data_IF_870456819390
#
_entry.id   IF_870456819390
#
_cell.length_a   1.000
_cell.length_b   1.000
_cell.length_c   1.000
_cell.angle_alpha   90.00
_cell.angle_beta   90.00
_cell.angle_gamma   90.00
#
_symmetry.space_group_name_H-M   'P 1'
#
loop_
_entity.id
_entity.type
_entity.pdbx_description
1 polymer ?
#
# COMPACT_ATOMS: atom_id res chain seq x y z
N UNK A 1 1.28 18.50 -29.70
CA UNK A 1 1.93 19.02 -30.21
C UNK A 1 0.84 20.49 -29.08
N UNK A 2 1.43 21.12 -28.35
CA UNK A 2 0.80 23.04 -27.70
C UNK A 2 1.17 23.68 -28.56
N UNK A 3 0.39 24.75 -28.88
CA UNK A 3 0.50 26.00 -29.19
C UNK A 3 1.22 27.06 -28.41
N UNK A 4 1.87 27.85 -28.46
CA UNK A 4 3.14 28.36 -28.02
C UNK A 4 2.29 29.82 -28.45
N UNK A 5 2.90 31.11 -27.35
CA UNK A 5 2.12 32.27 -27.49
C UNK A 5 2.48 32.96 -28.46
N UNK A 6 3.44 32.40 -29.44
CA UNK A 6 4.21 33.15 -30.66
C UNK A 6 3.47 32.10 -32.16
N UNK A 7 2.69 31.38 -31.75
CA UNK A 7 2.37 30.35 -32.45
C UNK A 7 2.63 29.49 -32.98
N UNK A 8 4.00 29.15 -32.01
CA UNK A 8 4.50 27.88 -32.94
C UNK A 8 3.90 26.35 -32.25
N UNK A 9 4.11 25.62 -32.48
CA UNK A 9 3.63 24.25 -32.06
C UNK A 9 4.72 23.21 -31.86
N UNK A 10 4.69 22.94 -30.43
CA UNK A 10 6.18 22.06 -30.40
C UNK A 10 5.28 20.43 -29.83
N UNK A 11 6.04 19.71 -30.21
CA UNK A 11 5.98 17.99 -29.27
C UNK A 11 6.03 18.41 -27.77
N UNK A 12 5.14 17.68 -26.87
CA UNK A 12 5.59 17.28 -25.21
C UNK A 12 4.95 15.98 -25.44
N UNK A 13 5.10 15.68 -24.27
CA UNK A 13 4.73 14.34 -23.84
C UNK A 13 3.74 14.31 -22.69
N UNK A 14 2.93 13.18 -23.28
CA UNK A 14 2.12 13.30 -22.40
C UNK A 14 1.57 11.62 -21.84
N UNK A 15 2.52 11.41 -20.45
CA UNK A 15 2.19 9.63 -20.03
C UNK A 15 1.12 9.14 -19.81
N UNK A 16 0.09 9.79 -18.65
CA UNK A 16 -1.13 9.86 -18.73
C UNK A 16 -2.45 10.73 -19.43
N UNK A 17 -3.17 9.94 -20.28
CA UNK A 17 -4.04 10.47 -21.27
C UNK A 17 -4.99 9.78 -21.06
N UNK A 18 -6.08 10.59 -21.24
CA UNK A 18 -6.95 9.62 -22.01
C UNK A 18 -7.89 10.25 -22.72
N UNK A 19 -7.99 9.52 -23.84
CA UNK A 19 -9.34 9.87 -24.87
C UNK A 19 -10.69 10.12 -24.88
N UNK A 20 -11.19 10.55 -24.61
CA UNK A 20 -12.80 11.01 -24.94
C UNK A 20 -13.36 11.06 -25.61
N UNK A 21 -14.13 10.12 -26.89
CA UNK A 21 -14.73 10.42 -27.56
C UNK A 21 -16.27 10.51 -27.73
N UNK A 22 -16.23 11.84 -28.04
CA UNK A 22 -18.26 12.40 -27.62
C UNK A 22 -18.33 11.51 -28.88
N UNK A 23 -19.71 10.97 -28.38
CA UNK A 23 -20.38 10.52 -29.37
C UNK A 23 -21.51 11.40 -30.35
N UNK A 24 -21.93 12.51 -30.24
CA UNK A 24 -22.75 13.39 -30.35
C UNK A 24 -22.45 14.44 -31.31
N UNK A 25 -20.79 14.72 -31.03
CA UNK A 25 -20.24 15.44 -32.05
C UNK A 25 -18.94 15.38 -32.29
N UNK A 26 -18.58 13.88 -32.80
CA UNK A 26 -16.88 13.79 -33.43
C UNK A 26 -15.40 14.42 -32.95
N UNK A 27 -15.80 14.86 -31.64
CA UNK A 27 -14.79 15.35 -31.46
C UNK A 27 -14.19 15.09 -29.99
N UNK A 28 -12.67 14.61 -30.58
CA UNK A 28 -12.11 13.50 -29.56
C UNK A 28 -10.94 14.49 -28.45
N UNK A 29 -11.12 14.51 -27.56
CA UNK A 29 -10.92 15.31 -26.26
C UNK A 29 -9.52 14.25 -25.89
N UNK A 30 -8.70 14.91 -25.23
CA UNK A 30 -7.89 14.61 -24.39
C UNK A 30 -7.44 14.75 -23.28
N UNK A 31 -7.63 13.79 -22.10
CA UNK A 31 -7.53 14.31 -21.32
C UNK A 31 -6.27 14.15 -20.38
N UNK A 32 -5.41 15.17 -19.86
CA UNK A 32 -4.23 13.83 -19.73
C UNK A 32 -3.09 15.29 -19.01
N UNK A 33 -2.21 14.92 -18.56
CA UNK A 33 -1.18 15.93 -17.95
C UNK A 33 0.12 15.87 -18.55
N UNK A 34 0.58 17.34 -19.32
CA UNK A 34 2.12 17.25 -19.80
C UNK A 34 2.86 17.03 -18.78
N UNK A 35 4.07 15.84 -19.09
CA UNK A 35 4.86 15.74 -18.43
C UNK A 35 5.85 16.79 -18.42
N UNK A 36 6.82 16.65 -17.36
CA UNK A 36 8.07 18.16 -17.02
C UNK A 36 8.83 17.44 -17.78
N UNK A 37 9.53 17.89 -18.53
CA UNK A 37 11.39 17.81 -19.13
C UNK A 37 12.44 18.29 -17.99
N UNK A 38 12.42 17.14 -17.76
CA UNK A 38 13.34 16.51 -16.77
C UNK A 38 15.08 17.77 -16.74
N UNK A 39 14.98 17.48 -18.24
CA UNK A 39 16.76 17.94 -18.99
C UNK A 39 16.20 20.13 -18.79
N UNK A 40 15.56 20.23 -18.03
CA UNK A 40 15.33 21.79 -18.51
C UNK A 40 15.34 22.35 -16.77
N UNK A 41 16.58 23.22 -16.58
CA UNK A 41 16.82 24.35 -15.59
C UNK A 41 15.65 24.17 -14.35
N UNK A 42 14.72 24.94 -15.52
CA UNK A 42 13.51 25.26 -14.56
C UNK A 42 13.06 24.47 -14.07
N UNK A 43 12.86 23.36 -14.60
CA UNK A 43 12.14 22.13 -13.84
C UNK A 43 13.04 21.72 -12.18
N UNK A 44 14.36 21.70 -12.32
CA UNK A 44 15.39 21.39 -11.25
C UNK A 44 15.07 23.04 -10.14
N UNK A 45 15.09 23.97 -10.76
CA UNK A 45 14.79 24.88 -10.03
C UNK A 45 13.31 24.91 -9.12
N UNK A 46 11.92 24.42 -9.77
CA UNK A 46 10.86 24.08 -9.09
C UNK A 46 11.15 22.61 -7.91
N UNK A 47 11.76 21.92 -8.54
CA UNK A 47 12.08 20.85 -7.36
C UNK A 47 12.97 21.53 -6.27
N UNK A 48 14.04 22.31 -6.06
CA UNK A 48 14.65 22.84 -4.99
C UNK A 48 13.66 23.73 -4.37
N UNK A 49 13.08 24.38 -4.87
CA UNK A 49 11.53 25.16 -4.20
C UNK A 49 10.65 24.34 -3.51
N UNK A 50 10.38 23.37 -4.24
CA UNK A 50 9.26 22.34 -3.52
C UNK A 50 9.92 21.57 -2.67
N UNK A 51 10.80 20.91 -2.40
CA UNK A 51 11.44 20.31 -1.62
C UNK A 51 12.01 21.04 -0.01
N UNK A 52 12.20 22.17 -0.25
CA UNK A 52 12.89 22.88 0.62
C UNK A 52 11.24 23.25 1.14
N UNK A 53 10.60 23.79 0.74
CA UNK A 53 9.14 24.15 1.45
C UNK A 53 8.04 22.79 1.83
N UNK A 54 8.57 22.12 1.67
CA UNK A 54 7.95 20.95 2.28
C UNK A 54 9.27 20.20 2.99
N UNK A 55 10.13 20.48 3.25
CA UNK A 55 10.73 20.50 4.31
C UNK A 55 10.53 21.37 5.81
N UNK A 56 10.31 22.71 5.11
CA UNK A 56 9.69 23.89 5.89
C UNK A 56 8.39 23.38 6.62
N UNK A 57 7.22 22.59 6.05
CA UNK A 57 6.21 21.63 6.28
C UNK A 57 6.55 20.80 7.38
N UNK A 58 7.90 20.46 7.83
CA UNK A 58 8.00 19.19 8.45
C UNK A 58 8.11 17.87 7.82
N UNK A 59 8.12 17.98 6.54
CA UNK A 59 7.89 16.64 5.87
C UNK A 59 9.33 15.71 6.34
N UNK A 60 9.24 14.57 6.45
CA UNK A 60 10.20 13.26 7.01
C UNK A 60 10.46 12.37 5.48
N UNK A 61 9.10 12.13 4.95
CA UNK A 61 9.45 11.62 3.36
C UNK A 61 8.23 12.09 2.73
N UNK A 62 9.27 12.00 1.51
CA UNK A 62 8.47 12.65 0.15
C UNK A 62 8.32 11.22 -0.91
N UNK A 63 7.01 11.08 -1.41
CA UNK A 63 6.76 10.16 -2.20
C UNK A 63 6.80 10.69 -3.35
N UNK A 64 7.41 10.13 -4.07
CA UNK A 64 7.75 10.79 -6.28
C UNK A 64 6.77 9.90 -6.64
N UNK A 65 5.64 10.12 -7.05
CA UNK A 65 4.85 10.07 -7.86
C UNK A 65 4.89 9.18 -9.19
N UNK A 66 4.42 8.33 -10.23
CA UNK A 66 4.91 8.20 -11.59
C UNK A 66 6.07 8.07 -11.51
N UNK A 67 7.10 8.29 -10.53
CA UNK A 67 8.72 8.67 -10.69
C UNK A 67 9.33 7.20 -11.97
N UNK A 68 9.23 6.76 -12.39
CA UNK A 68 9.75 5.62 -13.00
C UNK A 68 9.49 6.11 -14.61
N UNK A 69 8.40 7.26 -15.22
CA UNK A 69 8.31 7.50 -16.35
C UNK A 69 8.75 8.57 -16.46
N UNK A 70 9.15 9.37 -15.93
CA UNK A 70 10.26 10.76 -15.87
C UNK A 70 11.41 10.84 -16.95
N UNK A 71 12.47 9.97 -16.57
CA UNK A 71 13.27 9.56 -17.89
C UNK A 71 12.79 9.42 -19.22
N UNK A 72 12.74 10.26 -19.96
CA UNK A 72 12.49 9.96 -21.02
C UNK A 72 13.42 10.11 -22.39
N UNK A 73 12.88 9.18 -23.53
CA UNK A 73 13.90 9.78 -24.61
C UNK A 73 13.23 9.21 -26.19
N UNK A 74 13.02 9.52 -27.62
CA UNK A 74 12.35 9.30 -28.86
C UNK A 74 13.06 7.76 -29.19
N UNK A 75 12.32 6.72 -29.09
CA UNK A 75 12.34 5.15 -29.10
C UNK A 75 12.61 4.69 -28.33
N UNK A 76 13.12 5.24 -27.08
CA UNK A 76 13.14 4.36 -25.74
C UNK A 76 11.84 3.68 -25.29
N UNK A 77 11.53 3.05 -24.34
CA UNK A 77 10.35 2.37 -23.38
C UNK A 77 9.77 3.90 -22.50
N UNK A 78 8.59 3.87 -21.95
CA UNK A 78 7.92 4.86 -21.60
C UNK A 78 8.10 4.96 -20.01
N UNK A 79 8.59 3.64 -19.33
CA UNK A 79 8.82 3.47 -18.21
C UNK A 79 9.93 2.68 -18.07
N UNK A 80 10.84 3.33 -16.53
CA UNK A 80 11.88 2.72 -16.54
C UNK A 80 13.04 2.17 -17.17
N UNK A 81 13.58 3.46 -17.93
CA UNK A 81 14.91 3.57 -18.08
C UNK A 81 15.65 3.88 -17.45
N UNK A 82 16.76 2.62 -17.78
CA UNK A 82 18.21 2.54 -17.10
C UNK A 82 19.22 3.04 -17.90
N UNK A 83 20.38 3.55 -17.44
CA UNK A 83 20.34 4.42 -16.16
C UNK A 83 19.55 5.10 -15.31
N UNK A 84 19.27 6.00 -16.40
CA UNK A 84 18.82 7.37 -16.72
C UNK A 84 17.52 7.71 -14.79
N UNK A 85 16.72 6.17 -15.00
CA UNK A 85 15.74 6.66 -14.04
C UNK A 85 16.75 6.60 -12.17
N UNK A 86 17.76 6.32 -12.09
CA UNK A 86 18.33 5.97 -10.98
C UNK A 86 19.13 6.92 -10.94
N UNK A 87 19.92 7.81 -11.97
CA UNK A 87 20.57 8.87 -11.65
C UNK A 87 19.67 10.09 -11.06
N UNK A 88 18.17 10.25 -12.01
CA UNK A 88 17.32 11.27 -11.75
C UNK A 88 16.87 11.00 -10.49
N UNK A 89 16.95 9.47 -10.05
CA UNK A 89 16.34 9.60 -8.38
C UNK A 89 17.67 10.07 -7.40
N UNK A 90 18.87 9.78 -7.64
CA UNK A 90 19.74 10.13 -6.88
C UNK A 90 19.94 11.69 -7.05
N UNK A 91 19.74 12.09 -7.99
CA UNK A 91 19.64 13.87 -8.25
C UNK A 91 18.23 14.18 -7.13
N UNK A 92 17.55 13.83 -7.00
CA UNK A 92 16.27 14.13 -6.58
C UNK A 92 16.90 13.81 -5.06
N UNK A 93 17.37 13.08 -4.92
CA UNK A 93 18.29 12.55 -3.19
C UNK A 93 19.10 13.35 -2.54
N UNK A 94 19.79 14.30 -3.49
CA UNK A 94 20.76 15.05 -3.38
C UNK A 94 19.91 16.48 -2.62
N UNK A 95 19.16 17.07 -3.25
CA UNK A 95 18.32 17.87 -2.86
C UNK A 95 17.76 17.54 -1.66
N UNK A 96 17.19 16.23 -1.39
CA UNK A 96 16.30 16.00 -0.07
C UNK A 96 17.09 15.62 0.90
N UNK A 97 18.18 15.11 0.85
CA UNK A 97 19.19 15.15 1.97
C UNK A 97 19.49 15.84 2.95
N UNK A 98 19.94 16.92 2.47
CA UNK A 98 20.28 18.47 3.76
C UNK A 98 18.99 18.55 4.75
N UNK A 99 17.57 17.79 4.17
CA UNK A 99 16.77 18.37 5.00
C UNK A 99 16.43 17.07 6.20
N UNK A 100 17.32 15.86 5.70
CA UNK A 100 17.01 14.65 6.86
C UNK A 100 15.63 13.81 5.96
N UNK A 101 15.64 14.36 4.56
CA UNK A 101 13.92 13.79 4.09
C UNK A 101 14.50 12.75 3.11
N UNK A 102 13.70 11.52 3.21
CA UNK A 102 13.97 9.96 2.42
C UNK A 102 13.22 10.25 1.68
N UNK A 103 13.24 9.53 0.20
CA UNK A 103 12.53 9.36 -0.41
C UNK A 103 11.67 7.94 -0.70
N UNK A 104 10.62 7.90 -1.48
CA UNK A 104 9.49 6.80 -1.09
C UNK A 104 9.21 7.15 -2.94
N UNK A 105 10.18 6.51 -3.65
CA UNK A 105 10.08 6.13 -5.24
C UNK A 105 8.21 5.12 -5.39
N UNK A 106 7.41 5.63 -6.04
CA UNK A 106 6.90 5.05 -6.66
C UNK A 106 6.75 4.06 -7.70
N UNK A 107 7.08 2.63 -7.95
CA UNK A 107 7.22 2.12 -8.85
C UNK A 107 6.70 0.67 -8.92
N UNK A 108 5.67 0.51 -9.39
CA UNK A 108 4.72 -0.39 -9.60
C UNK A 108 5.62 -1.64 -10.55
N UNK A 109 5.61 -3.15 -10.30
CA UNK A 109 6.45 -4.21 -10.52
C UNK A 109 6.09 -5.64 -10.22
N UNK A 110 5.84 -6.68 -11.15
CA UNK A 110 5.69 -7.84 -10.30
C UNK A 110 7.18 -8.62 -9.41
N UNK A 111 6.44 -9.61 -8.74
CA UNK A 111 7.62 -10.12 -7.18
C UNK A 111 8.69 -10.35 -8.24
N UNK A 112 8.47 -11.44 -9.19
CA UNK A 112 9.73 -11.56 -9.83
C UNK A 112 10.45 -10.80 -10.38
N UNK A 113 10.43 -9.12 -10.51
CA UNK A 113 10.94 -8.27 -11.22
C UNK A 113 12.14 -7.99 -10.31
N UNK A 114 11.85 -8.59 -9.60
CA UNK A 114 12.18 -7.92 -8.34
C UNK A 114 12.97 -6.55 -7.73
N UNK A 115 12.05 -5.42 -8.00
CA UNK A 115 12.46 -4.22 -7.91
C UNK A 115 12.48 -3.56 -6.87
N UNK A 116 11.65 -3.70 -6.08
CA UNK A 116 11.49 -3.75 -5.03
C UNK A 116 13.31 -3.99 -3.96
N UNK A 117 13.86 -4.75 -4.08
CA UNK A 117 14.83 -5.25 -3.71
C UNK A 117 15.92 -4.34 -4.36
N UNK A 118 16.11 -3.71 -5.36
CA UNK A 118 16.80 -2.64 -6.40
C UNK A 118 16.73 -1.61 -5.24
N UNK A 119 15.19 -1.14 -5.29
CA UNK A 119 15.32 0.14 -4.86
C UNK A 119 15.88 0.19 -3.23
N UNK A 120 15.42 -1.27 -2.32
CA UNK A 120 16.20 -0.95 -1.25
C UNK A 120 17.27 -1.23 -1.26
N UNK A 121 18.30 -1.78 -1.77
CA UNK A 121 19.74 -2.13 -2.11
C UNK A 121 20.26 -0.53 -2.37
N UNK A 122 19.48 0.74 -3.10
CA UNK A 122 20.30 1.87 -3.01
C UNK A 122 19.62 2.83 -1.99
N UNK A 123 19.10 1.98 -1.15
CA UNK A 123 18.76 2.73 0.13
C UNK A 123 17.22 3.59 0.30
N UNK A 124 16.37 3.48 -0.81
CA UNK A 124 15.85 4.13 -0.46
C UNK A 124 14.31 3.91 0.14
N UNK A 125 12.99 4.02 0.49
CA UNK A 125 12.10 3.15 1.03
C UNK A 125 11.52 2.55 0.03
N UNK A 126 11.09 1.60 0.09
CA UNK A 126 10.18 0.83 -0.85
C UNK A 126 8.48 0.79 -0.59
N UNK A 127 7.42 0.69 -1.44
CA UNK A 127 6.38 0.62 -1.58
C UNK A 127 5.89 -0.80 -1.31
N UNK A 128 4.96 -0.81 0.31
CA UNK A 128 4.92 -2.37 -0.16
C UNK A 128 3.18 -2.70 -0.69
N UNK A 129 3.34 -2.85 -2.10
CA UNK A 129 2.34 -3.30 -2.95
C UNK A 129 1.69 -4.58 -3.12
N UNK A 130 2.38 -4.95 -2.56
CA UNK A 130 2.00 -6.61 -2.12
C UNK A 130 0.92 -6.84 -1.24
N UNK A 131 1.02 -6.34 0.10
CA UNK A 131 0.53 -6.66 1.17
C UNK A 131 -0.88 -6.51 1.12
N UNK A 132 -1.68 -5.50 0.68
CA UNK A 132 -2.94 -5.09 -0.02
C UNK A 132 -3.72 -6.68 -0.18
N UNK A 133 -3.01 -7.22 -1.04
CA UNK A 133 -3.75 -8.50 -1.86
C UNK A 133 -3.30 -9.69 -0.82
N UNK A 134 -2.24 -9.43 -0.15
CA UNK A 134 -1.89 -10.76 0.55
C UNK A 134 -2.73 -10.94 1.64
N UNK A 135 -2.89 -9.92 2.23
CA UNK A 135 -3.88 -9.54 3.36
C UNK A 135 -5.34 -10.31 3.26
N UNK A 136 -5.76 -9.69 1.71
CA UNK A 136 -7.31 -10.08 1.18
C UNK A 136 -7.39 -11.48 1.13
N UNK A 137 -5.68 -11.93 0.30
CA UNK A 137 -6.30 -13.80 0.22
C UNK A 137 -6.15 -14.56 1.55
N UNK A 138 -5.15 -13.76 2.79
CA UNK A 138 -5.06 -14.83 4.11
C UNK A 138 -6.45 -14.89 4.35
N UNK A 139 -6.96 -13.61 4.39
CA UNK A 139 -8.17 -13.74 4.97
C UNK A 139 -9.62 -14.24 4.45
N UNK A 140 -8.97 -14.47 3.28
CA UNK A 140 -10.71 -15.24 2.07
C UNK A 140 -10.55 -16.19 2.36
N UNK A 141 -9.22 -16.96 2.73
CA UNK A 141 -8.61 -18.11 2.42
C UNK A 141 -8.31 -19.23 3.46
N UNK A 142 -8.33 -17.96 4.87
CA UNK A 142 -7.65 -18.48 6.16
C UNK A 142 -6.48 -19.23 6.13
N UNK A 143 -5.42 -18.35 5.12
CA UNK A 143 -3.84 -19.10 4.88
C UNK A 143 -3.11 -17.46 5.22
N UNK A 144 -2.40 -17.80 5.94
CA UNK A 144 -1.43 -16.70 6.33
C UNK A 144 0.40 -17.16 5.82
N UNK A 145 0.09 -18.54 5.30
CA UNK A 145 1.64 -18.70 4.73
C UNK A 145 2.42 -17.68 3.41
N UNK A 146 1.65 -16.98 3.13
CA UNK A 146 2.38 -16.11 1.72
C UNK A 146 2.62 -14.67 2.72
N UNK A 147 1.81 -14.32 3.83
CA UNK A 147 2.06 -12.69 4.58
C UNK A 147 3.27 -13.27 5.61
N UNK A 148 3.52 -14.90 5.77
CA UNK A 148 4.68 -15.09 6.78
C UNK A 148 5.89 -15.21 5.71
N UNK A 149 5.98 -15.88 4.22
CA UNK A 149 6.95 -15.85 3.05
C UNK A 149 7.33 -14.51 3.36
N UNK A 150 6.52 -13.44 3.16
CA UNK A 150 7.14 -12.02 2.02
C UNK A 150 7.58 -11.27 3.24
N UNK A 151 7.18 -11.08 4.72
CA UNK A 151 6.93 -10.36 5.85
C UNK A 151 8.89 -11.20 6.34
N UNK A 152 9.36 -12.66 5.99
CA UNK A 152 10.36 -12.88 6.67
C UNK A 152 11.55 -12.53 5.15
N UNK A 153 10.88 -12.62 4.04
CA UNK A 153 12.05 -11.75 3.24
C UNK A 153 12.05 -10.64 2.49
N UNK A 154 10.67 -9.74 3.94
CA UNK A 154 11.80 -8.08 4.01
C UNK A 154 12.85 -8.13 5.31
N UNK A 155 12.32 -8.71 5.75
CA UNK A 155 13.31 -9.12 7.11
C UNK A 155 14.20 -9.74 6.56
N UNK A 156 14.65 -10.41 6.34
CA UNK A 156 15.82 -11.24 5.96
C UNK A 156 16.70 -10.03 4.95
N UNK A 157 16.10 -9.23 3.65
CA UNK A 157 16.64 -8.61 3.04
C UNK A 157 17.13 -7.41 3.39
N UNK A 158 16.35 -6.88 4.42
CA UNK A 158 16.17 -5.64 5.33
C UNK A 158 15.56 -4.54 4.39
N UNK A 159 14.57 -4.94 4.05
CA UNK A 159 13.66 -3.91 3.17
C UNK A 159 13.41 -3.24 3.97
N UNK A 160 12.90 -1.87 3.74
CA UNK A 160 12.24 -1.04 4.64
C UNK A 160 10.92 -0.71 3.88
N UNK A 161 9.60 -0.77 4.28
CA UNK A 161 8.42 -0.58 3.22
C UNK A 161 7.98 0.52 4.11
N UNK A 162 6.91 1.41 3.51
CA UNK A 162 5.92 1.99 3.47
C UNK A 162 4.71 1.15 2.85
N UNK A 163 3.60 0.46 4.16
CA UNK A 163 3.06 -0.58 3.77
C UNK A 163 1.69 -0.01 3.62
N UNK A 164 0.68 -0.72 3.22
CA UNK A 164 -0.92 -0.13 3.10
C UNK A 164 -1.92 -1.07 3.13
N UNK A 165 -3.51 -1.31 3.38
CA UNK A 165 -4.17 -1.56 2.92
C UNK A 165 -4.80 -1.39 1.70
N UNK A 166 -5.79 -0.50 1.16
CA UNK A 166 -5.65 0.54 0.35
C UNK A 166 -5.43 2.06 -0.02
N UNK A 167 -5.14 2.43 -1.21
CA UNK A 167 -5.05 3.72 -1.17
C UNK A 167 -6.13 4.32 -2.57
N UNK A 168 -5.58 5.60 -3.26
CA UNK A 168 -6.60 6.09 -3.75
C UNK A 168 -7.02 5.67 -5.32
N UNK A 169 -5.78 4.76 -5.45
CA UNK A 169 -5.82 4.20 -7.08
C UNK A 169 -6.67 2.54 -6.54
N UNK A 170 -6.90 2.16 -5.68
CA UNK A 170 -7.23 0.45 -5.08
C UNK A 170 -6.49 -0.04 -5.29
N UNK A 171 -6.45 -1.30 -4.97
CA UNK A 171 -5.68 -2.71 -4.93
C UNK A 171 -4.81 -3.27 -5.59
N UNK A 172 -3.73 -3.10 -5.43
CA UNK A 172 -2.80 -3.52 -7.02
C UNK A 172 -2.85 -5.07 -6.88
N UNK A 173 -2.54 -5.49 -8.11
CA UNK A 173 -2.86 -6.88 -8.16
C UNK A 173 -2.07 -7.50 -9.46
N UNK A 174 -1.28 -6.76 -10.21
CA UNK A 174 -0.44 -6.88 -10.73
C UNK A 174 1.19 -7.21 -10.11
N UNK A 175 1.01 -6.64 -9.19
CA UNK A 175 2.59 -6.73 -8.06
C UNK A 175 2.45 -8.54 -7.19
N UNK A 176 1.40 -8.63 -7.69
CA UNK A 176 1.40 -10.04 -7.04
C UNK A 176 1.55 -11.89 -7.64
N UNK A 177 1.98 -10.85 -8.88
CA UNK A 177 2.42 -11.48 -10.17
C UNK A 177 3.89 -12.69 -9.34
N UNK A 178 4.27 -13.70 -9.78
CA UNK A 178 4.95 -14.69 -8.92
C UNK A 178 5.77 -14.84 -7.58
N UNK A 179 4.29 -14.11 -6.80
CA UNK A 179 4.42 -14.16 -4.99
C UNK A 179 3.31 -14.86 -4.97
N UNK A 180 1.70 -14.94 -5.35
CA UNK A 180 1.10 -15.81 -5.40
C UNK A 180 0.77 -16.15 -6.65
N UNK A 181 0.42 -17.71 -6.18
CA UNK A 181 0.10 -18.60 -7.84
C UNK A 181 -1.32 -17.86 -8.66
N UNK A 182 -1.03 -17.82 -9.81
CA UNK A 182 -1.56 -17.13 -11.37
C UNK A 182 -3.04 -17.64 -10.63
N UNK A 183 -3.85 -18.56 -10.16
CA UNK A 183 -5.19 -19.31 -9.65
C UNK A 183 -5.76 -18.32 -8.89
N UNK A 184 -4.66 -18.18 -7.61
CA UNK A 184 -5.15 -17.24 -6.10
C UNK A 184 -4.84 -16.10 -6.39
N UNK A 185 -4.18 -15.17 -7.63
CA UNK A 185 -4.78 -13.90 -8.04
C UNK A 185 -6.03 -13.97 -8.94
N UNK A 186 -6.37 -14.64 -9.59
CA UNK A 186 -7.61 -14.54 -10.62
C UNK A 186 -8.79 -15.32 -9.47
N UNK A 187 -9.55 -15.60 -8.52
CA UNK A 187 -9.77 -15.86 -7.87
C UNK A 187 -10.03 -14.49 -6.84
N UNK A 188 -9.07 -14.00 -6.09
CA UNK A 188 -8.58 -12.58 -5.80
C UNK A 188 -9.88 -11.73 -6.77
N UNK A 189 -9.05 -11.44 -8.14
CA UNK A 189 -10.08 -10.49 -8.59
C UNK A 189 -11.17 -11.03 -8.69
N UNK A 190 -11.42 -11.91 -9.04
CA UNK A 190 -12.67 -12.65 -9.28
C UNK A 190 -14.10 -12.16 -7.83
N UNK A 191 -13.33 -12.34 -6.28
CA UNK A 191 -13.75 -11.89 -5.69
C UNK A 191 -14.24 -10.50 -5.17
N UNK A 192 -13.35 -9.59 -5.91
CA UNK A 192 -13.35 -8.17 -5.89
C UNK A 192 -14.16 -7.36 -6.81
N UNK A 193 -14.49 -8.06 -8.25
CA UNK A 193 -15.22 -7.31 -8.64
C UNK A 193 -16.98 -8.01 -8.59
N UNK A 194 -17.14 -9.44 -8.11
CA UNK A 194 -18.52 -9.93 -7.04
C UNK A 194 -18.77 -9.09 -5.67
N UNK A 195 -17.37 -8.35 -5.61
CA UNK A 195 -18.04 -7.33 -4.08
C UNK A 195 -18.14 -5.71 -4.74
N UNK A 196 -18.21 -5.87 -6.30
CA UNK A 196 -18.45 -4.33 -7.11
C UNK A 196 -17.26 -3.60 -7.09
N UNK A 197 -16.44 -4.41 -6.91
CA UNK A 197 -15.09 -3.56 -7.69
C UNK A 197 -15.37 -3.04 -9.19
N UNK A 198 -14.31 -2.41 -9.53
CA UNK A 198 -13.98 -2.47 -11.19
C UNK A 198 -12.72 -2.54 -11.65
N UNK A 199 -12.38 -3.38 -12.61
CA UNK A 199 -11.12 -3.65 -13.15
C UNK A 199 -10.70 -2.95 -13.86
N UNK A 200 -8.85 -1.99 -13.81
CA UNK A 200 -8.29 -1.42 -14.83
C UNK A 200 -7.89 -2.64 -15.32
N UNK A 201 -7.68 -2.87 -16.55
CA UNK A 201 -7.14 -3.13 -17.59
C UNK A 201 -5.82 -2.77 -18.17
N UNK A 202 -4.74 -3.76 -18.11
CA UNK A 202 -3.42 -2.94 -18.73
C UNK A 202 -3.39 -3.50 -20.18
N UNK A 203 -4.04 -2.14 -21.24
CA UNK A 203 -4.57 -2.22 -23.00
C UNK A 203 -4.84 -3.22 -23.08
N UNK A 204 -5.91 -3.44 -23.37
CA UNK A 204 -7.49 -3.53 -24.00
C UNK A 204 -7.15 -4.96 -24.90
N UNK A 205 -6.06 -5.88 -24.76
CA UNK A 205 -5.72 -7.29 -25.28
C UNK A 205 -5.34 -8.32 -24.50
N UNK A 206 -4.67 -8.24 -23.38
CA UNK A 206 -4.38 -8.99 -22.69
C UNK A 206 -4.80 -9.06 -20.92
N UNK A 207 -5.56 -10.43 -21.15
CA UNK A 207 -6.31 -10.51 -18.94
C UNK A 207 -5.03 -10.66 -18.59
N UNK A 208 -4.28 -9.11 -18.17
CA UNK A 208 -3.41 -8.44 -17.37
C UNK A 208 -4.02 -7.29 -16.73
N UNK A 209 -4.64 -7.34 -15.40
CA UNK A 209 -5.32 -7.06 -14.75
C UNK A 209 -4.10 -6.05 -14.08
N UNK A 210 -4.61 -4.65 -13.95
CA UNK A 210 -3.32 -3.64 -13.22
C UNK A 210 -3.37 -3.68 -11.64
N UNK A 211 -5.06 -3.13 -11.43
CA UNK A 211 -5.64 -3.24 -9.95
C UNK A 211 -6.84 -3.26 -10.06
N UNK A 212 -7.54 -3.30 -9.01
CA UNK A 212 -9.34 -3.21 -8.73
C UNK A 212 -9.12 -2.16 -7.84
N UNK A 213 -9.98 -1.25 -8.52
CA UNK A 213 -10.55 0.03 -8.08
C UNK A 213 -11.90 -0.54 -6.88
N UNK A 214 -11.86 -0.04 -5.62
CA UNK A 214 -12.89 -0.46 -4.60
C UNK A 214 -12.20 0.01 -3.36
N UNK A 215 -12.88 0.32 -2.58
CA UNK A 215 -12.45 0.41 -1.10
C UNK A 215 -11.91 -0.71 -0.53
N UNK A 216 -11.23 -0.68 0.45
CA UNK A 216 -10.78 -1.63 1.27
C UNK A 216 -11.94 -2.32 1.87
N UNK A 217 -12.90 -1.74 2.54
CA UNK A 217 -13.58 -2.66 3.52
C UNK A 217 -14.88 -3.00 2.23
N UNK A 218 -15.18 -2.60 1.27
CA UNK A 218 -15.96 -3.09 0.58
C UNK A 218 -15.17 -4.57 0.11
N UNK A 219 -13.86 -4.46 -0.18
CA UNK A 219 -12.65 -6.01 -0.58
C UNK A 219 -13.16 -6.84 0.36
N UNK A 220 -13.39 -6.51 1.52
CA UNK A 220 -13.61 -7.47 2.84
C UNK A 220 -15.34 -8.03 2.96
N UNK A 221 -15.79 -7.43 2.47
CA UNK A 221 -17.41 -7.51 2.23
C UNK A 221 -18.57 -6.43 3.33
N UNK A 222 -17.73 -5.65 3.46
CA UNK A 222 -18.06 -4.41 4.17
C UNK A 222 -17.93 -5.46 5.84
N UNK A 223 -17.30 -6.06 6.32
CA UNK A 223 -17.09 -6.55 7.62
C UNK A 223 -16.02 -6.03 8.17
N UNK A 224 -16.50 -5.53 9.45
CA UNK A 224 -16.02 -4.73 10.28
C UNK A 224 -14.51 -5.40 11.01
N UNK A 225 -15.13 -6.78 11.42
CA UNK A 225 -13.99 -7.72 12.54
C UNK A 225 -13.18 -8.06 10.87
N UNK A 226 -12.82 -8.11 9.93
CA UNK A 226 -12.44 -8.08 8.69
C UNK A 226 -11.37 -7.01 9.01
N UNK A 227 -11.85 -5.82 8.63
CA UNK A 227 -11.58 -4.80 8.45
C UNK A 227 -10.05 -4.46 9.21
N UNK A 228 -10.97 -4.63 10.97
CA UNK A 228 -10.35 -4.70 12.35
C UNK A 228 -9.03 -5.45 12.06
N UNK A 229 -8.89 -6.71 11.63
CA UNK A 229 -8.11 -8.06 11.94
C UNK A 229 -7.02 -7.08 10.83
N UNK A 230 -7.76 -6.98 9.26
CA UNK A 230 -6.53 -6.43 8.68
C UNK A 230 -5.75 -5.23 8.61
N UNK A 231 -6.55 -4.54 9.36
CA UNK A 231 -5.76 -3.12 10.06
C UNK A 231 -4.56 -3.98 11.29
N UNK A 232 -4.98 -4.46 12.13
CA UNK A 232 -4.23 -5.20 12.78
C UNK A 232 -2.90 -6.07 12.25
N UNK A 233 -2.85 -6.79 11.13
CA UNK A 233 -1.93 -7.34 10.51
C UNK A 233 -1.34 -6.09 9.98
N UNK A 234 -1.34 -4.90 9.52
CA UNK A 234 -0.82 -4.54 8.34
C UNK A 234 -0.40 -3.38 9.93
N UNK A 235 -0.53 -2.99 11.03
CA UNK A 235 0.01 -2.72 11.79
C UNK A 235 1.10 -3.37 12.13
N UNK A 236 0.89 -4.81 12.19
CA UNK A 236 2.53 -5.54 13.08
C UNK A 236 2.75 -6.25 11.95
N UNK A 237 3.11 -6.20 10.46
CA UNK A 237 3.91 -6.40 9.40
C UNK A 237 5.00 -5.24 9.15
N UNK A 238 5.75 -5.59 8.58
CA UNK A 238 7.24 -4.95 8.38
C UNK A 238 6.82 -3.86 8.08
N UNK A 239 7.53 -2.97 8.01
CA UNK A 239 7.41 -1.39 7.47
C UNK A 239 6.45 0.10 8.66
N UNK A 240 6.46 1.16 7.76
CA UNK A 240 5.67 1.95 8.27
C UNK A 240 3.80 1.94 7.64
N UNK A 241 3.13 1.92 8.17
CA UNK A 241 1.96 1.78 7.61
C UNK A 241 1.15 3.14 7.25
N UNK A 242 1.39 3.54 6.50
CA UNK A 242 -0.23 4.28 5.33
C UNK A 242 -1.28 3.74 5.49
N UNK A 243 -2.13 5.12 5.82
CA UNK A 243 -3.86 4.65 6.08
C UNK A 243 -4.27 5.55 5.16
N UNK A 244 -4.72 4.89 3.64
CA UNK A 244 -6.08 6.21 3.16
C UNK A 244 -7.30 6.07 3.82
N UNK A 245 -7.40 7.29 4.07
CA UNK A 245 -8.56 7.78 4.91
C UNK A 245 -10.30 6.91 5.08
N UNK A 246 -10.41 6.92 3.57
CA UNK A 246 -11.85 5.92 3.20
C UNK A 246 -11.40 4.79 4.41
N UNK A 247 -10.33 3.64 4.08
CA UNK A 247 -10.29 2.94 5.01
C UNK A 247 -10.55 2.78 6.52
N UNK A 248 -9.73 3.89 6.88
CA UNK A 248 -10.12 4.45 8.35
C UNK A 248 -11.67 4.47 8.74
N UNK A 249 -12.10 5.22 7.94
CA UNK A 249 -13.39 5.49 8.12
C UNK A 249 -14.38 4.41 7.79
N UNK A 250 -14.03 3.35 7.28
CA UNK A 250 -14.81 2.13 7.21
C UNK A 250 -15.95 2.47 5.76
N UNK A 251 -15.49 3.06 5.00
CA UNK A 251 -15.70 3.97 3.52
C UNK A 251 -16.18 2.56 2.54
N UNK A 252 -17.77 2.87 2.21
CA UNK A 252 -18.24 1.98 1.08
C UNK A 252 -18.28 2.85 -0.34
N UNK A 253 -17.97 1.30 -1.83
CA UNK A 253 -17.91 1.96 -2.91
C UNK A 253 -19.05 3.40 -3.13
N UNK A 254 -18.46 4.25 -3.68
CA UNK A 254 -19.16 5.51 -4.00
C UNK A 254 -19.59 5.00 -6.07
N UNK A 255 -20.51 4.41 -6.08
CA UNK A 255 -20.97 4.26 -7.90
C UNK A 255 -21.51 5.56 -8.17
N UNK A 256 -22.56 6.40 -6.94
CA UNK A 256 -22.69 8.30 -7.71
C UNK A 256 -21.31 8.68 -8.27
N UNK A 257 -20.29 8.52 -7.29
CA UNK A 257 -19.42 9.11 -8.14
C UNK A 257 -18.41 8.72 -9.10
N UNK A 258 -18.38 7.58 -9.90
CA UNK A 258 -18.45 7.12 -10.98
C UNK A 258 -19.17 7.41 -11.80
N UNK A 259 -20.44 7.35 -11.43
CA UNK A 259 -21.67 7.88 -12.54
C UNK A 259 -21.32 9.36 -12.93
N UNK A 260 -21.28 10.33 -11.57
CA UNK A 260 -20.98 11.86 -12.17
C UNK A 260 -20.16 12.24 -13.12
N UNK A 261 -18.81 11.16 -13.20
CA UNK A 261 -17.67 11.27 -13.34
C UNK A 261 -17.47 10.80 -14.79
N UNK A 262 -18.58 9.75 -14.95
CA UNK A 262 -18.57 9.56 -16.92
C UNK A 262 -17.43 8.43 -17.12
N UNK A 263 -17.09 8.30 -18.26
CA UNK A 263 -15.99 7.95 -19.22
C UNK A 263 -14.81 7.81 -17.89
N UNK A 264 -14.16 7.01 -18.17
CA UNK A 264 -12.77 6.62 -17.28
C UNK A 264 -13.24 6.90 -15.60
N UNK A 265 -14.07 7.18 -15.28
CA UNK A 265 -14.50 7.65 -13.91
C UNK A 265 -14.05 6.59 -12.69
N UNK A 266 -14.26 5.30 -13.51
CA UNK A 266 -13.75 4.08 -12.30
C UNK A 266 -12.72 4.66 -10.98
N UNK A 267 -11.83 5.59 -10.96
CA UNK A 267 -11.36 5.41 -9.63
C UNK A 267 -12.32 6.51 -8.53
N UNK A 268 -13.31 6.70 -8.94
CA UNK A 268 -13.52 7.56 -8.17
C UNK A 268 -14.52 6.62 -7.37
N UNK A 269 -14.81 5.58 -7.31
CA UNK A 269 -15.42 4.88 -6.35
C UNK A 269 -15.04 4.70 -4.54
N UNK A 270 -13.36 4.86 -5.16
CA UNK A 270 -12.85 4.87 -3.51
C UNK A 270 -11.93 5.80 -3.57
N UNK A 271 -12.51 7.70 -3.87
CA UNK A 271 -12.20 8.84 -3.40
C UNK A 271 -13.55 9.51 -3.13
N UNK A 272 -14.23 9.65 -2.00
CA UNK A 272 -15.24 9.84 -1.87
C UNK A 272 -14.90 11.26 -0.92
N UNK A 273 -14.92 12.01 -0.97
CA UNK A 273 -14.92 13.23 -0.09
C UNK A 273 -15.21 13.48 0.94
N UNK A 274 -15.16 13.58 1.77
CA UNK A 274 -15.93 13.43 3.52
C UNK A 274 -15.99 14.89 3.65
N UNK A 275 -17.27 14.90 4.05
CA UNK A 275 -17.64 16.10 4.54
C UNK A 275 -16.91 16.10 6.15
N UNK A 276 -17.59 17.46 6.93
CA UNK A 276 -16.64 17.48 7.99
C UNK A 276 -17.87 16.86 9.19
N UNK A 277 -19.17 16.62 8.90
CA UNK A 277 -20.20 16.13 9.62
C UNK A 277 -19.74 14.61 9.31
N UNK A 278 -19.34 13.66 7.96
CA UNK A 278 -19.20 12.59 7.78
C UNK A 278 -18.06 12.21 8.92
N UNK A 279 -16.83 13.10 8.98
CA UNK A 279 -15.77 12.90 9.64
C UNK A 279 -16.19 12.93 11.18
N UNK A 280 -17.10 13.69 11.53
CA UNK A 280 -17.41 14.06 12.90
C UNK A 280 -18.69 12.54 13.25
N UNK A 281 -19.25 11.90 12.43
CA UNK A 281 -20.11 10.95 12.79
C UNK A 281 -19.21 9.64 12.60
N UNK A 282 -18.19 9.88 11.59
CA UNK A 282 -17.49 8.37 11.33
C UNK A 282 -16.49 8.27 12.50
N UNK A 283 -16.07 9.32 13.31
CA UNK A 283 -15.26 9.14 14.71
C UNK A 283 -16.48 8.76 15.72
N UNK A 284 -17.35 8.45 15.65
CA UNK A 284 -18.31 8.04 16.68
C UNK A 284 -18.29 6.39 16.62
N UNK A 285 -18.35 5.77 15.15
CA UNK A 285 -18.07 4.76 15.09
C UNK A 285 -16.92 3.40 15.94
N UNK A 286 -17.47 2.38 16.23
CA UNK A 286 -16.66 1.84 17.32
C UNK A 286 -15.09 0.89 16.45
N UNK A 287 -15.59 0.85 15.16
CA UNK A 287 -14.86 0.44 14.19
C UNK A 287 -13.54 1.55 13.53
N UNK A 288 -13.53 2.41 13.79
CA UNK A 288 -12.95 3.69 13.44
C UNK A 288 -12.07 4.24 14.92
N UNK A 289 -12.81 4.06 16.11
CA UNK A 289 -11.94 4.09 17.14
C UNK A 289 -10.87 3.18 17.22
N UNK A 290 -11.51 1.76 17.30
CA UNK A 290 -10.33 1.16 17.43
C UNK A 290 -9.20 0.89 16.50
N UNK A 291 -9.61 1.43 15.23
CA UNK A 291 -8.45 1.67 14.58
C UNK A 291 -7.13 2.59 14.30
N UNK A 292 -8.18 3.75 15.24
CA UNK A 292 -7.15 5.19 15.60
C UNK A 292 -6.60 4.33 16.74
N UNK A 293 -7.21 3.97 18.15
CA UNK A 293 -6.55 3.18 19.00
C UNK A 293 -5.30 1.97 18.77
N UNK A 294 -5.89 1.47 17.26
CA UNK A 294 -3.94 0.14 16.95
C UNK A 294 -3.32 1.36 16.46
N UNK A 295 -3.93 2.58 15.35
CA UNK A 295 -2.75 3.48 15.12
C UNK A 295 -1.78 3.90 15.97
N UNK A 296 -2.16 4.60 17.38
CA UNK A 296 -2.22 5.30 18.35
C UNK A 296 -0.53 4.35 18.81
N UNK A 297 -1.25 2.81 19.07
CA UNK A 297 -0.28 2.10 19.79
C UNK A 297 0.71 1.29 18.77
N UNK A 298 0.55 1.97 17.75
CA UNK A 298 1.87 1.15 16.82
C UNK A 298 2.78 2.69 16.61
N UNK A 299 2.17 3.78 16.82
CA UNK A 299 3.43 4.96 16.85
C UNK A 299 3.94 5.00 18.50
N UNK A 300 3.30 4.85 19.22
CA UNK A 300 3.72 5.02 20.48
C UNK A 300 4.52 4.19 21.24
N UNK A 301 4.32 2.73 20.98
CA UNK A 301 4.64 1.96 21.73
C UNK A 301 6.01 1.70 21.31
N UNK A 302 7.06 1.38 22.35
CA UNK A 302 8.86 1.29 21.83
C UNK A 302 8.88 0.08 20.81
N UNK A 303 8.39 -1.42 21.36
CA UNK A 303 8.64 -2.36 20.64
C UNK A 303 8.51 -2.23 19.17
N UNK A 304 8.06 -1.21 18.00
CA UNK A 304 8.02 -0.77 16.77
C UNK A 304 9.19 -0.10 16.43
N UNK A 305 9.88 -0.56 14.93
CA UNK A 305 11.15 0.35 14.63
C UNK A 305 11.81 -0.75 13.46
N UNK A 306 12.27 0.12 12.21
CA UNK A 306 12.96 -0.49 11.45
C UNK A 306 13.93 -1.36 11.94
N UNK A 307 14.89 -0.83 13.31
CA UNK A 307 15.93 -1.12 14.34
C UNK A 307 15.45 -2.38 15.20
N UNK A 308 14.26 -3.00 15.10
CA UNK A 308 13.40 -4.17 15.97
C UNK A 308 13.50 -5.50 15.06
N UNK A 309 13.89 -5.59 16.38
CA UNK A 309 13.29 -7.63 15.65
C UNK A 309 12.00 -7.80 15.85
N UNK A 310 11.64 -8.67 14.60
CA UNK A 310 10.44 -9.35 14.55
C UNK A 310 10.10 -10.80 13.83
N UNK A 311 9.57 -11.41 14.62
CA UNK A 311 9.16 -13.23 14.23
C UNK A 311 7.75 -13.16 13.95
N UNK A 312 7.74 -13.65 12.68
CA UNK A 312 6.02 -14.32 12.33
C UNK A 312 6.75 -15.58 11.51
N UNK A 313 4.93 -16.56 12.38
CA UNK A 313 5.00 -17.88 12.10
C UNK A 313 3.19 -17.69 11.98
N UNK A 314 2.58 -18.46 10.83
CA UNK A 314 1.39 -19.10 10.65
C UNK A 314 1.50 -21.02 11.35
N UNK A 315 1.98 -21.13 12.19
CA UNK A 315 1.97 -22.41 12.53
C UNK A 315 2.01 -22.16 14.52
N UNK A 316 1.46 -22.95 15.20
CA UNK A 316 2.19 -22.84 16.22
C UNK A 316 3.37 -23.36 16.50
N UNK A 317 4.16 -22.64 17.42
CA UNK A 317 5.54 -23.46 18.14
C UNK A 317 5.32 -24.86 18.51
N UNK A 318 5.87 -25.72 18.53
CA UNK A 318 5.69 -26.80 18.39
C UNK A 318 7.13 -26.24 19.95
N UNK A 319 7.04 -25.90 21.24
CA UNK A 319 7.44 -25.26 22.24
C UNK A 319 7.87 -24.24 22.50
N UNK A 320 6.73 -23.54 22.92
CA UNK A 320 7.37 -22.53 23.59
C UNK A 320 7.43 -22.54 24.84
N UNK A 321 8.55 -22.96 26.03
CA UNK A 321 8.71 -23.37 27.31
C UNK A 321 7.70 -22.88 27.97
N UNK A 322 6.90 -23.51 29.10
CA UNK A 322 5.79 -23.61 29.54
C UNK A 322 5.40 -22.45 30.59
N UNK A 323 6.29 -21.32 30.77
CA UNK A 323 6.16 -19.97 31.44
C UNK A 323 5.26 -19.10 30.34
N UNK A 324 5.65 -18.93 29.19
CA UNK A 324 4.57 -18.28 28.63
C UNK A 324 3.65 -18.95 28.03
N UNK A 325 3.26 -20.15 28.57
CA UNK A 325 2.01 -21.08 27.88
C UNK A 325 0.86 -20.58 28.85
N UNK A 326 0.80 -20.47 29.84
CA UNK A 326 -0.18 -19.94 30.73
C UNK A 326 -1.58 -18.76 30.52
N UNK A 327 -1.74 -18.23 28.98
CA UNK A 327 -2.64 -17.45 28.63
C UNK A 327 -3.10 -18.20 27.26
N UNK A 328 -2.73 -19.51 26.55
CA UNK A 328 -3.46 -19.74 25.40
C UNK A 328 -3.49 -21.57 25.55
N UNK A 329 -4.80 -22.20 26.01
CA UNK A 329 -5.19 -23.66 25.74
C UNK A 329 -5.70 -23.67 24.75
N UNK A 330 -4.72 -23.82 23.54
CA UNK A 330 -4.52 -24.57 22.14
C UNK A 330 -5.05 -25.87 22.27
N UNK A 331 -6.26 -26.54 22.00
CA UNK A 331 -6.06 -28.01 21.38
C UNK A 331 -5.60 -28.32 20.57
N UNK A 332 -5.23 -29.62 20.32
CA UNK A 332 -4.87 -29.69 19.37
C UNK A 332 -5.59 -29.67 17.68
N UNK A 333 -4.65 -29.19 16.74
CA UNK A 333 -5.51 -28.98 16.01
C UNK A 333 -5.02 -29.94 14.22
N UNK A 334 -6.29 -29.91 13.81
CA UNK A 334 -6.05 -30.68 12.63
C UNK A 334 -5.26 -30.04 11.68
N UNK A 335 -4.75 -30.84 10.67
CA UNK A 335 -3.76 -30.51 9.40
C UNK A 335 -4.32 -29.03 8.84
N UNK A 336 -5.47 -29.22 8.39
CA UNK A 336 -5.63 -28.03 7.58
C UNK A 336 -6.64 -26.35 8.40
N UNK A 337 -5.82 -26.76 10.06
CA UNK A 337 -6.24 -25.75 11.08
C UNK A 337 -4.34 -25.05 11.03
N UNK A 338 -3.61 -25.44 10.77
CA UNK A 338 -2.26 -24.82 10.83
C UNK A 338 -1.70 -23.36 10.21
N UNK A 339 -2.42 -22.90 8.99
CA UNK A 339 -2.16 -21.84 8.51
C UNK A 339 -2.99 -20.96 8.68
N UNK A 340 -4.30 -21.02 9.06
CA UNK A 340 -5.56 -20.07 9.63
C UNK A 340 -5.00 -19.55 10.80
N UNK A 341 -3.83 -19.58 11.47
CA UNK A 341 -3.76 -18.73 13.37
C UNK A 341 -2.16 -18.17 12.59
N UNK A 342 -2.38 -16.66 12.33
CA UNK A 342 -0.96 -16.71 12.24
C UNK A 342 -0.46 -15.54 14.01
N UNK A 343 0.77 -15.58 14.15
CA UNK A 343 1.53 -14.78 15.27
C UNK A 343 3.06 -13.91 15.20
N UNK A 344 2.69 -13.15 15.57
CA UNK A 344 3.57 -11.69 14.95
C UNK A 344 3.81 -11.46 16.41
N UNK A 345 5.48 -11.30 16.74
CA UNK A 345 6.00 -10.14 17.69
C UNK A 345 6.94 -9.62 16.91
N UNK A 346 7.13 -8.33 17.98
CA UNK A 346 7.83 -7.41 17.58
C UNK A 346 8.67 -7.43 19.04
N UNK A 347 9.87 -7.19 18.91
CA UNK A 347 10.91 -7.13 20.04
C UNK A 347 12.02 -5.64 19.89
N UNK A 348 11.79 -4.52 21.08
CA UNK A 348 12.75 -3.57 20.84
C UNK A 348 13.51 -3.02 22.21
N UNK A 349 14.32 -3.56 22.90
CA UNK A 349 15.19 -2.55 24.24
C UNK A 349 13.86 -3.20 25.38
N UNK A 350 13.51 -4.45 25.45
CA UNK A 350 12.87 -5.17 26.60
C UNK A 350 11.56 -5.36 26.41
N UNK A 351 10.73 -4.32 25.64
CA UNK A 351 9.76 -4.10 25.57
C UNK A 351 9.08 -4.97 24.29
N UNK A 352 7.79 -5.61 24.65
CA UNK A 352 7.41 -6.60 23.60
C UNK A 352 5.88 -6.71 23.26
N UNK A 353 5.36 -6.80 21.69
CA UNK A 353 4.08 -6.31 21.15
C UNK A 353 4.16 -7.62 19.97
N UNK A 354 2.97 -8.27 20.62
CA UNK A 354 2.02 -9.69 20.27
C UNK A 354 0.82 -9.46 19.39
N UNK A 355 0.73 -10.24 18.15
CA UNK A 355 -0.44 -10.48 17.76
C UNK A 355 -0.68 -11.52 17.72
N UNK A 356 -1.96 -12.02 18.31
CA UNK A 356 -2.40 -13.78 17.73
C UNK A 356 -3.76 -13.70 16.77
N UNK A 357 -3.77 -13.71 15.91
CA UNK A 357 -5.13 -13.87 14.98
C UNK A 357 -5.24 -14.91 14.48
N UNK A 358 -7.21 -15.56 14.42
CA UNK A 358 -7.45 -16.55 13.58
C UNK A 358 -8.05 -15.65 12.36
N UNK A 359 -7.17 -16.12 10.93
CA UNK A 359 -7.68 -15.34 9.54
C UNK A 359 -9.22 -15.85 9.30
N UNK A 360 -9.47 -16.76 9.82
CA UNK A 360 -10.80 -17.78 9.26
C UNK A 360 -11.83 -17.52 10.09
N UNK A 361 -11.31 -16.96 11.30
CA UNK A 361 -13.05 -16.68 12.19
C UNK A 361 -12.86 -14.99 12.23
N UNK A 362 -11.86 -13.86 11.55
CA UNK A 362 -11.53 -12.41 11.60
C UNK A 362 -11.49 -11.91 13.46
N UNK A 363 -10.85 -13.10 14.05
CA UNK A 363 -10.42 -12.76 15.70
C UNK A 363 -8.96 -12.31 15.27
N UNK A 364 -8.66 -11.55 16.35
CA UNK A 364 -7.25 -10.93 16.67
C UNK A 364 -6.83 -10.94 18.23
N UNK A 365 -6.19 -10.74 19.09
CA UNK A 365 -5.67 -10.49 20.07
C UNK A 365 -4.67 -9.47 19.83
N UNK A 366 -4.03 -8.60 20.89
CA UNK A 366 -2.92 -7.81 20.42
C UNK A 366 -2.45 -7.58 22.12
N UNK A 367 -1.38 -7.85 22.29
CA UNK A 367 -0.99 -7.53 23.96
C UNK A 367 0.57 -6.58 24.07
N UNK A 368 0.95 -5.55 24.95
CA UNK A 368 1.73 -5.25 24.99
C UNK A 368 2.57 -5.20 26.40
N UNK A 369 3.90 -5.79 26.51
CA UNK A 369 4.34 -5.72 27.62
C UNK A 369 6.14 -4.88 27.93
N UNK A 370 6.13 -5.06 28.70
CA UNK A 370 6.99 -3.50 29.41
C UNK A 370 8.18 -4.66 29.62
N UNK A 371 9.59 -3.92 29.78
CA UNK A 371 11.15 -5.00 30.33
C UNK A 371 10.73 -5.87 30.94
N UNK A 372 10.00 -4.91 31.68
CA UNK A 372 9.64 -6.12 33.03
C UNK A 372 8.72 -7.43 32.72
N UNK A 373 8.22 -7.56 31.82
CA UNK A 373 6.99 -8.52 31.13
C UNK A 373 5.67 -8.33 32.12
N UNK A 374 5.57 -7.25 32.49
CA UNK A 374 3.88 -6.80 32.65
C UNK A 374 3.01 -6.74 31.52
N UNK A 375 2.09 -6.69 31.44
CA UNK A 375 0.57 -6.23 30.46
C UNK A 375 0.54 -5.08 30.53
N UNK A 376 1.01 -3.88 29.81
CA UNK A 376 1.13 -2.84 29.73
C UNK A 376 -0.02 -2.05 28.96
N UNK A 377 -0.65 -3.34 27.59
CA UNK A 377 -1.53 -3.09 26.75
C UNK A 377 -2.39 -4.04 26.29
N UNK A 378 -3.63 -4.03 26.05
CA UNK A 378 -4.19 -5.64 25.32
C UNK A 378 -5.28 -4.94 24.39
N UNK A 379 -5.56 -5.51 23.69
CA UNK A 379 -6.86 -5.13 22.62
C UNK A 379 -6.97 -6.99 22.29
#
# INVERSE_FOLDING_TARGET
MVEMADGSRIPYWNTFYQEIRDTDDYHTRYLGQMDLNIKSEKVWDFYRETIKKLAGYGAKIIRLDAFAYAPKAPGRANFLNEPETWEFLEQIHKLAKPYGIRLLPEIHAGYKEKKYKLIAEKGYLTYDFFLPGLILDALYRGDGSYLEQWAKEQIKENIHTVNMLGCHDGIPVLDLAGLLPDNRIEDLIRLLVDRGGFVKDLHGNKKMYYQVNTTYYNALGENEQALLLARALQIFMPGKPQVWYLDLFAGSNDYEAVKRAGAGGHKEINRTNLSQKDIESGLEKEVVKKQLEMLKFRKEFPAFGFDAEMTIRTKPAAQISAQAENALHFAELSADQMYNRIYITWKKDGYLARLSADLKAHTYRIQALDPSGNLVWQM
#
